data_IF_805066810698
#
_entry.id   IF_805066810698
#
_cell.length_a   1.000
_cell.length_b   1.000
_cell.length_c   1.000
_cell.angle_alpha   90.00
_cell.angle_beta   90.00
_cell.angle_gamma   90.00
#
_symmetry.space_group_name_H-M   'P 1'
#
loop_
_entity.id
_entity.type
_entity.pdbx_description
1 polymer ?
#
# COMPACT_ATOMS: atom_id res chain seq x y z
N UNK A 1 -2.69 -32.94 -10.96
CA UNK A 1 -2.24 -32.07 -9.88
C UNK A 1 -1.11 -31.57 -9.91
N UNK A 2 -0.12 -32.37 -10.84
CA UNK A 2 1.43 -30.95 -11.19
C UNK A 2 0.37 -29.95 -11.84
N UNK A 3 0.22 -30.08 -12.55
CA UNK A 3 -1.25 -28.76 -13.25
C UNK A 3 -1.01 -27.38 -12.79
N UNK A 4 -2.11 -28.04 -11.47
CA UNK A 4 -2.57 -26.80 -10.74
C UNK A 4 -1.77 -26.66 -9.94
N UNK A 5 -0.25 -26.92 -9.21
CA UNK A 5 0.15 -26.66 -8.34
C UNK A 5 1.15 -25.49 -9.43
N UNK A 6 1.21 -25.51 -10.90
CA UNK A 6 2.29 -24.80 -11.32
C UNK A 6 1.47 -23.68 -11.78
N UNK A 7 0.01 -23.50 -12.04
CA UNK A 7 -0.61 -22.75 -12.02
C UNK A 7 -1.32 -21.72 -10.62
N UNK A 8 -1.22 -22.35 -9.46
CA UNK A 8 -0.97 -22.06 -8.41
C UNK A 8 0.39 -20.91 -7.91
N UNK A 9 1.47 -21.80 -8.48
CA UNK A 9 3.34 -20.95 -8.43
C UNK A 9 3.16 -19.62 -9.66
N UNK A 10 2.30 -19.89 -10.60
CA UNK A 10 2.14 -18.34 -11.81
C UNK A 10 1.33 -17.70 -10.66
N UNK A 11 0.47 -17.96 -10.57
CA UNK A 11 -0.63 -16.91 -10.25
C UNK A 11 0.00 -15.70 -8.72
N UNK A 12 0.84 -16.65 -7.75
CA UNK A 12 1.49 -15.68 -6.93
C UNK A 12 2.32 -14.79 -7.30
N UNK A 13 2.96 -15.82 -8.51
CA UNK A 13 4.26 -14.90 -8.71
C UNK A 13 3.84 -12.73 -9.51
N UNK A 14 1.99 -13.50 -10.33
CA UNK A 14 1.58 -12.21 -11.37
C UNK A 14 1.46 -11.32 -10.10
N UNK A 15 0.70 -12.29 -8.32
CA UNK A 15 0.09 -11.12 -7.55
C UNK A 15 1.41 -10.24 -6.77
N UNK A 16 2.25 -11.05 -6.49
CA UNK A 16 3.57 -10.22 -5.97
C UNK A 16 4.51 -9.22 -6.81
N UNK A 17 4.21 -9.67 -8.34
CA UNK A 17 4.84 -8.57 -9.06
C UNK A 17 3.54 -7.29 -9.11
N UNK A 18 2.70 -7.58 -9.22
CA UNK A 18 1.34 -6.31 -9.17
C UNK A 18 0.93 -5.87 -7.79
N UNK A 19 1.35 -6.22 -6.65
CA UNK A 19 1.95 -5.82 -5.35
C UNK A 19 2.70 -4.50 -5.25
N UNK A 20 3.94 -4.70 -6.09
CA UNK A 20 5.13 -3.71 -5.79
C UNK A 20 4.64 -2.56 -5.84
N UNK A 21 3.87 -1.69 -6.54
CA UNK A 21 3.65 -0.50 -6.41
C UNK A 21 2.95 -0.24 -5.06
N UNK A 22 2.08 -1.10 -4.48
CA UNK A 22 1.63 -1.54 -3.23
C UNK A 22 2.78 -1.24 -2.31
N UNK A 23 3.76 -2.06 -2.06
CA UNK A 23 4.81 -1.94 -1.07
C UNK A 23 5.61 -0.85 -1.50
N UNK A 24 5.84 -0.38 -2.18
CA UNK A 24 6.64 1.25 -2.66
C UNK A 24 5.46 2.23 -1.71
N UNK A 25 4.48 2.32 -2.09
CA UNK A 25 3.83 3.91 -1.53
C UNK A 25 3.63 3.43 0.34
N UNK A 26 3.54 2.18 0.49
CA UNK A 26 3.14 1.18 1.82
C UNK A 26 4.52 1.97 2.70
N UNK A 27 5.40 1.56 2.30
CA UNK A 27 6.88 2.06 2.62
C UNK A 27 7.24 3.62 2.46
N UNK A 28 6.55 3.92 1.89
CA UNK A 28 6.83 5.64 1.98
C UNK A 28 5.85 6.62 3.07
N UNK A 29 4.57 5.77 2.68
CA UNK A 29 3.55 6.40 3.70
C UNK A 29 4.22 6.10 4.89
N UNK A 30 4.78 5.14 5.60
CA UNK A 30 5.71 4.81 7.14
C UNK A 30 6.64 5.38 7.05
N UNK A 31 7.49 6.63 6.05
CA UNK A 31 8.44 7.07 6.38
C UNK A 31 8.19 8.67 6.53
N UNK A 32 6.88 8.94 6.14
CA UNK A 32 6.27 10.62 6.53
C UNK A 32 6.67 10.88 7.50
N UNK A 33 5.98 9.59 8.57
CA UNK A 33 6.01 10.58 10.12
C UNK A 33 7.19 11.06 10.12
N UNK A 34 8.61 9.64 10.12
CA UNK A 34 9.87 10.33 10.85
C UNK A 34 10.77 11.09 9.60
N UNK A 35 10.80 11.62 8.15
CA UNK A 35 10.85 12.94 8.07
C UNK A 35 10.08 14.12 8.86
N UNK A 36 8.83 13.91 9.02
CA UNK A 36 8.64 14.97 9.87
C UNK A 36 9.11 15.46 10.88
N UNK A 37 9.40 13.90 12.03
CA UNK A 37 10.50 14.22 13.03
C UNK A 37 11.82 14.95 12.53
N UNK A 38 12.35 14.40 11.91
CA UNK A 38 13.70 15.42 11.48
C UNK A 38 12.93 16.87 11.16
N UNK A 39 12.14 17.22 10.13
CA UNK A 39 12.16 18.99 10.21
C UNK A 39 11.77 19.24 11.66
N UNK A 40 11.20 18.53 12.37
CA UNK A 40 10.86 19.59 13.84
C UNK A 40 12.40 19.54 14.45
N UNK A 41 12.85 18.72 14.34
CA UNK A 41 14.51 18.59 14.72
C UNK A 41 15.30 19.82 14.13
N UNK A 42 15.07 19.94 12.69
CA UNK A 42 15.64 21.41 12.45
C UNK A 42 15.20 22.45 12.85
N UNK A 43 13.97 22.42 12.96
CA UNK A 43 13.21 23.87 13.46
C UNK A 43 13.95 24.32 14.84
N UNK A 44 13.73 22.62 15.58
CA UNK A 44 14.70 23.55 17.12
C UNK A 44 16.04 23.85 17.28
N UNK A 45 17.18 23.14 16.61
CA UNK A 45 17.99 23.31 15.89
C UNK A 45 18.42 24.87 15.55
N UNK A 46 17.55 25.62 14.75
CA UNK A 46 17.66 27.05 14.66
C UNK A 46 16.97 27.73 15.39
N UNK A 47 16.01 27.66 16.21
CA UNK A 47 15.28 28.31 17.24
C UNK A 47 16.41 28.46 18.69
N UNK A 48 16.90 27.38 18.89
CA UNK A 48 18.35 27.15 19.48
C UNK A 48 19.25 27.99 18.87
N UNK A 49 19.35 28.24 17.87
CA UNK A 49 20.87 29.38 17.12
C UNK A 49 20.33 30.89 17.37
N UNK A 50 18.77 30.89 17.57
CA UNK A 50 18.65 32.46 17.70
C UNK A 50 18.06 33.13 19.43
N UNK A 51 18.45 32.17 19.75
CA UNK A 51 18.03 32.05 22.13
C UNK A 51 18.06 33.94 21.99
N UNK A 52 18.88 34.90 21.50
CA UNK A 52 19.07 35.69 21.54
C UNK A 52 18.30 36.50 21.37
N UNK A 53 17.50 36.80 20.16
CA UNK A 53 16.64 37.41 18.76
C UNK A 53 15.70 37.35 20.17
N UNK A 54 14.56 38.08 19.13
CA UNK A 54 13.23 38.84 19.70
C UNK A 54 12.46 37.55 20.45
N UNK A 55 11.28 37.68 21.09
CA UNK A 55 10.13 36.35 21.30
C UNK A 55 9.61 35.99 19.67
N UNK A 56 9.39 37.35 19.22
CA UNK A 56 8.61 36.85 18.01
C UNK A 56 9.41 36.23 16.72
N UNK A 57 10.77 36.42 16.45
CA UNK A 57 11.53 35.56 15.95
C UNK A 57 11.55 33.87 15.86
N UNK A 58 11.80 33.38 17.56
CA UNK A 58 11.73 32.32 18.53
C UNK A 58 10.20 31.92 17.77
N UNK A 59 9.23 32.28 18.15
CA UNK A 59 7.95 31.87 17.66
C UNK A 59 7.85 31.44 16.37
N UNK A 60 8.32 32.04 15.46
CA UNK A 60 8.28 31.34 14.05
C UNK A 60 9.05 30.06 13.71
N UNK A 61 10.07 29.98 14.34
CA UNK A 61 11.15 29.23 14.77
C UNK A 61 10.37 27.73 15.25
N UNK A 62 9.61 27.81 16.09
CA UNK A 62 8.81 26.67 17.11
C UNK A 62 7.68 26.35 16.08
N UNK A 63 7.49 27.61 15.35
CA UNK A 63 5.77 27.27 15.05
C UNK A 63 6.29 26.18 13.62
N UNK A 64 7.71 26.48 13.12
CA UNK A 64 7.73 25.78 11.88
C UNK A 64 8.31 24.22 12.33
N UNK A 65 8.79 23.65 13.61
CA UNK A 65 9.45 23.05 13.95
C UNK A 65 7.77 22.23 14.41
N UNK A 66 6.93 22.21 15.30
CA UNK A 66 5.42 21.63 14.78
C UNK A 66 4.65 21.51 13.71
N UNK A 67 4.93 22.41 12.34
CA UNK A 67 4.45 22.28 11.71
C UNK A 67 4.70 21.14 10.73
N UNK A 68 6.23 21.15 10.75
CA UNK A 68 6.97 19.73 10.59
C UNK A 68 6.63 18.34 10.94
N UNK A 69 6.32 18.35 12.18
CA UNK A 69 5.59 16.96 12.75
C UNK A 69 4.39 16.67 12.33
N UNK A 70 3.36 17.85 12.42
CA UNK A 70 1.86 17.68 11.89
C UNK A 70 1.64 17.26 10.62
N UNK A 71 2.29 17.77 9.81
CA UNK A 71 2.38 17.82 8.16
C UNK A 71 3.32 15.78 7.58
N UNK A 72 4.03 15.82 8.59
CA UNK A 72 4.44 14.43 8.36
C UNK A 72 3.46 13.16 8.78
N UNK A 73 2.61 13.64 9.84
CA UNK A 73 1.21 12.63 10.20
C UNK A 73 0.71 12.84 9.31
N UNK A 74 -0.13 14.32 8.96
CA UNK A 74 -1.15 14.12 7.91
C UNK A 74 -0.91 13.96 6.74
N UNK A 75 0.50 13.73 5.56
CA UNK A 75 0.65 12.90 5.03
C UNK A 75 0.39 11.27 4.89
N UNK A 76 1.10 10.74 6.04
CA UNK A 76 0.87 9.43 6.13
C UNK A 76 -0.53 8.95 6.06
N UNK A 77 -1.12 9.21 7.50
CA UNK A 77 -2.38 8.68 7.68
C UNK A 77 -3.53 9.44 6.73
N UNK A 78 -3.45 9.92 6.10
CA UNK A 78 -4.58 11.09 5.64
C UNK A 78 -4.30 11.01 4.01
N UNK A 79 -3.12 10.60 2.99
CA UNK A 79 -3.28 10.35 2.07
C UNK A 79 -2.80 8.68 1.72
N UNK A 80 -1.27 8.61 1.97
CA UNK A 80 -0.60 7.18 1.87
C UNK A 80 -1.63 6.27 2.44
N UNK A 81 -1.89 5.96 3.60
CA UNK A 81 -2.49 4.89 4.28
C UNK A 81 -4.32 4.54 3.44
N UNK A 82 -4.54 5.64 2.74
CA UNK A 82 -5.84 5.39 2.39
C UNK A 82 -5.77 4.85 0.58
N UNK A 83 -4.93 5.65 -0.11
CA UNK A 83 -4.26 5.38 -1.50
C UNK A 83 -4.07 3.88 -1.31
N UNK A 84 -2.69 3.50 -0.41
CA UNK A 84 -2.56 2.27 -0.40
C UNK A 84 -3.33 1.40 0.31
N UNK A 85 -4.36 1.32 0.88
CA UNK A 85 -5.62 0.46 0.99
C UNK A 85 -6.43 0.56 -0.54
N UNK A 86 -6.85 1.52 -1.00
CA UNK A 86 -7.29 1.21 -2.43
C UNK A 86 -6.42 0.53 -3.35
N UNK A 87 -5.31 0.75 -3.28
CA UNK A 87 -4.32 -0.19 -4.18
C UNK A 87 -4.29 -1.44 -3.76
N UNK A 88 -4.61 -1.69 -3.02
CA UNK A 88 -4.49 -2.65 -2.56
C UNK A 88 -5.48 -3.63 -2.73
N UNK A 89 -6.99 -3.35 -2.54
CA UNK A 89 -8.55 -3.63 -2.52
C UNK A 89 -8.42 -3.52 -4.25
N UNK A 90 -8.19 -3.50 -5.21
CA UNK A 90 -8.30 -3.57 -6.84
C UNK A 90 -7.38 -4.39 -7.07
N UNK A 91 -6.19 -4.23 -6.57
CA UNK A 91 -5.36 -6.06 -6.90
C UNK A 91 -5.48 -6.70 -6.54
N UNK A 92 -6.58 -7.04 -5.12
CA UNK A 92 -6.58 -8.76 -5.18
C UNK A 92 -8.28 -8.58 -5.45
N UNK A 93 -8.96 -7.82 -5.62
CA UNK A 93 -9.88 -7.47 -6.58
C UNK A 93 -9.68 -8.30 -8.38
N UNK A 94 -8.26 -7.62 -8.89
CA UNK A 94 -8.07 -8.49 -9.99
C UNK A 94 -7.49 -9.24 -10.00
N UNK A 95 -7.04 -9.85 -9.22
CA UNK A 95 -6.18 -11.15 -8.62
C UNK A 95 -7.25 -12.25 -8.49
N UNK A 96 -8.43 -12.19 -8.08
CA UNK A 96 -9.25 -13.21 -8.11
C UNK A 96 -10.05 -13.52 -9.35
N UNK A 97 -9.62 -13.00 -10.48
CA UNK A 97 -10.26 -13.29 -12.10
C UNK A 97 -9.01 -14.69 -12.52
N UNK A 98 -7.84 -14.17 -12.14
CA UNK A 98 -6.98 -15.21 -12.26
C UNK A 98 -7.30 -16.79 -11.83
N UNK A 99 -7.74 -16.89 -10.18
CA UNK A 99 -8.22 -17.86 -9.36
C UNK A 99 -9.38 -18.26 -10.78
N UNK A 100 -10.02 -17.53 -10.42
CA UNK A 100 -11.56 -17.94 -11.03
C UNK A 100 -11.54 -19.09 -12.53
N UNK A 101 -10.80 -18.01 -13.41
CA UNK A 101 -9.96 -19.10 -14.75
C UNK A 101 -9.11 -20.60 -14.33
N UNK A 102 -8.72 -20.19 -13.44
CA UNK A 102 -7.55 -21.35 -13.27
C UNK A 102 -8.74 -22.66 -12.40
N UNK A 103 -9.84 -22.31 -11.25
CA UNK A 103 -10.52 -23.18 -11.05
C UNK A 103 -11.74 -23.67 -12.15
N UNK A 104 -11.96 -22.83 -13.35
CA UNK A 104 -12.64 -23.18 -14.28
C UNK A 104 -11.91 -24.38 -15.38
N UNK A 105 -10.41 -24.10 -15.66
CA UNK A 105 -9.58 -24.92 -16.54
C UNK A 105 -9.48 -25.78 -15.77
N UNK A 106 -9.20 -26.01 -14.46
CA UNK A 106 -9.02 -27.30 -13.87
C UNK A 106 -10.04 -28.69 -13.69
N UNK A 107 -11.78 -27.80 -13.46
CA UNK A 107 -12.57 -28.46 -13.56
C UNK A 107 -12.93 -29.17 -14.94
N UNK A 108 -12.67 -28.49 -16.36
CA UNK A 108 -12.42 -28.67 -17.35
C UNK A 108 -11.50 -29.68 -18.13
N UNK A 109 -10.17 -29.83 -17.34
CA UNK A 109 -9.37 -30.68 -17.48
C UNK A 109 -9.54 -32.13 -16.68
N UNK A 110 -10.37 -32.20 -15.32
CA UNK A 110 -10.81 -33.19 -14.99
C UNK A 110 -11.91 -34.08 -15.42
N UNK A 111 -12.76 -33.15 -16.84
CA UNK A 111 -13.42 -34.07 -17.39
C UNK A 111 -15.01 -33.25 -17.37
N UNK A 112 -14.76 -32.42 -16.45
CA UNK A 112 -16.34 -32.05 -16.28
C UNK A 112 -17.01 -30.95 -17.93
N UNK A 113 -17.91 -31.33 -18.28
CA UNK A 113 -18.85 -30.53 -19.13
C UNK A 113 -18.27 -28.85 -19.48
N UNK A 114 -17.97 -27.97 -20.60
CA UNK A 114 -18.16 -26.65 -20.22
C UNK A 114 -19.01 -25.70 -19.38
N UNK A 115 -20.45 -26.16 -19.71
CA UNK A 115 -21.12 -25.37 -18.75
C UNK A 115 -21.01 -25.58 -17.31
N UNK A 116 -20.40 -26.71 -17.05
CA UNK A 116 -20.49 -26.89 -15.48
C UNK A 116 -19.01 -26.34 -15.06
N UNK A 117 -17.71 -26.28 -16.18
CA UNK A 117 -17.13 -25.61 -15.46
C UNK A 117 -17.02 -24.18 -15.62
N UNK A 118 -17.83 -23.64 -16.05
CA UNK A 118 -17.74 -22.24 -15.51
C UNK A 118 -18.60 -22.01 -14.66
N UNK A 119 -19.21 -23.40 -14.01
CA UNK A 119 -19.91 -22.68 -13.19
C UNK A 119 -19.43 -22.77 -11.55
N UNK A 120 -18.49 -23.97 -11.79
CA UNK A 120 -17.01 -23.98 -10.88
C UNK A 120 -16.34 -22.70 -10.74
N UNK A 121 -16.28 -21.96 -11.50
CA UNK A 121 -15.75 -20.56 -11.66
C UNK A 121 -16.67 -19.46 -11.06
N UNK A 122 -18.04 -19.54 -11.50
CA UNK A 122 -18.77 -18.70 -11.06
C UNK A 122 -18.95 -18.88 -9.30
N UNK A 123 -19.14 -20.10 -9.05
CA UNK A 123 -19.16 -20.79 -7.82
C UNK A 123 -17.58 -19.47 -6.59
N UNK A 124 -16.56 -19.49 -7.09
CA UNK A 124 -15.55 -18.74 -6.76
C UNK A 124 -15.59 -17.01 -6.33
N UNK A 125 -16.68 -16.49 -6.75
CA UNK A 125 -16.95 -14.90 -6.93
C UNK A 125 -17.93 -14.89 -5.91
N UNK A 126 -17.88 -14.12 -4.92
CA UNK A 126 -19.03 -13.79 -3.76
C UNK A 126 -20.01 -13.06 -3.98
#
# INVERSE_FOLDING_TARGET
HEIETLMDEEIEVILYEKLKPYHAISNMGESFPAIGIVGAILGIIKAMGNLSQSPKILGVAIGASLTGTMLGILLSYCICNPLTSQIHSIRLRQHRLYIIVKKALIAYMNGAIPQVAIEYGRKVLP
#
